data_IF_958745444608
#
_entry.id   IF_958745444608
#
_cell.length_a   1.000
_cell.length_b   1.000
_cell.length_c   1.000
_cell.angle_alpha   90.00
_cell.angle_beta   90.00
_cell.angle_gamma   90.00
#
_symmetry.space_group_name_H-M   'P 1'
#
loop_
_entity.id
_entity.type
_entity.pdbx_description
1 polymer ?
#
# COMPACT_ATOMS: atom_id res chain seq x y z
N UNK A 1 -4.19 -3.14 24.14
CA UNK A 1 -3.79 -2.59 24.06
C UNK A 1 -3.69 -3.18 22.13
N UNK A 2 -4.57 -2.11 20.89
CA UNK A 2 -5.03 -2.45 20.04
C UNK A 2 -3.80 -2.80 19.06
N UNK A 3 -3.43 -4.10 18.65
CA UNK A 3 -2.26 -4.54 17.53
C UNK A 3 -2.48 -4.57 16.35
N UNK A 4 -3.80 -4.55 15.88
CA UNK A 4 -5.01 -5.50 15.14
C UNK A 4 -5.87 -4.30 14.40
N UNK A 5 -5.90 -3.95 13.28
CA UNK A 5 -7.08 -3.03 12.75
C UNK A 5 -7.90 -3.56 11.64
N UNK A 6 -8.92 -4.43 11.22
CA UNK A 6 -9.87 -4.21 10.57
C UNK A 6 -10.53 -3.42 9.96
N UNK A 7 -10.40 -2.65 8.63
CA UNK A 7 -11.47 -1.83 8.48
C UNK A 7 -12.23 -2.46 6.82
N UNK A 8 -13.20 -2.86 6.92
CA UNK A 8 -13.67 -3.56 5.43
C UNK A 8 -15.10 -2.59 5.23
N UNK A 9 -15.02 -2.43 4.21
CA UNK A 9 -16.50 -1.73 3.36
C UNK A 9 -16.59 -0.49 4.09
N UNK A 10 -15.72 0.20 4.43
CA UNK A 10 -15.41 1.50 4.92
C UNK A 10 -15.41 2.84 4.08
N UNK A 11 -16.02 3.52 3.92
CA UNK A 11 -16.04 5.00 2.97
C UNK A 11 -15.62 5.77 3.67
N UNK A 12 -14.33 6.62 3.17
CA UNK A 12 -13.71 7.65 3.09
C UNK A 12 -14.50 8.75 2.92
N UNK A 13 -14.98 9.73 3.79
CA UNK A 13 -15.37 10.59 3.09
C UNK A 13 -14.71 12.30 3.46
N UNK A 14 -14.18 11.98 4.86
CA UNK A 14 -13.43 12.84 5.43
C UNK A 14 -11.82 12.93 5.31
N UNK A 15 -11.32 13.39 4.02
CA UNK A 15 -10.05 13.36 4.53
C UNK A 15 -8.59 13.95 5.49
N UNK A 16 -9.18 14.63 6.35
CA UNK A 16 -8.48 15.19 7.54
C UNK A 16 -8.54 14.00 8.42
N UNK A 17 -9.70 13.08 8.56
CA UNK A 17 -10.01 12.28 9.73
C UNK A 17 -9.21 10.97 9.58
N UNK A 18 -9.11 11.32 7.82
CA UNK A 18 -8.82 9.44 7.43
C UNK A 18 -7.07 9.55 7.43
N UNK A 19 -6.27 11.11 6.81
CA UNK A 19 -5.16 11.23 6.89
C UNK A 19 -4.63 10.86 8.72
N UNK A 20 -5.75 11.93 9.67
CA UNK A 20 -5.21 11.45 11.11
C UNK A 20 -5.28 9.94 11.62
N UNK A 21 -6.18 9.13 10.97
CA UNK A 21 -6.50 7.67 10.90
C UNK A 21 -5.05 7.09 10.88
N UNK A 22 -4.61 7.42 9.92
CA UNK A 22 -3.47 6.57 9.36
C UNK A 22 -1.77 7.19 9.37
N UNK A 23 -2.01 8.19 10.64
CA UNK A 23 -1.06 8.64 11.08
C UNK A 23 -0.13 8.04 11.87
N UNK A 24 1.14 8.48 12.06
CA UNK A 24 1.81 7.29 13.29
C UNK A 24 1.76 8.32 14.89
N UNK A 25 0.79 9.09 14.57
CA UNK A 25 0.20 9.67 16.12
C UNK A 25 -0.47 8.74 16.60
N UNK A 26 -1.33 8.50 16.04
CA UNK A 26 -3.05 7.40 15.90
C UNK A 26 -3.02 6.34 17.06
N UNK A 27 -1.76 5.42 16.47
CA UNK A 27 -1.75 4.13 16.62
C UNK A 27 -0.21 3.70 16.77
N UNK A 28 0.45 4.30 18.16
CA UNK A 28 1.47 4.19 17.77
C UNK A 28 2.33 2.21 18.58
N UNK A 29 1.52 1.34 18.05
CA UNK A 29 1.53 0.16 18.79
C UNK A 29 0.91 -0.55 17.66
N UNK A 30 0.74 -0.88 16.39
CA UNK A 30 -0.02 -0.96 15.55
C UNK A 30 0.58 -1.64 14.79
N UNK A 31 0.50 -3.02 14.93
CA UNK A 31 1.43 -4.00 13.67
C UNK A 31 0.92 -4.82 12.53
N UNK A 32 -0.37 -4.74 13.00
CA UNK A 32 -1.26 -5.71 11.83
C UNK A 32 -2.47 -4.13 11.02
N UNK A 33 -1.90 -3.83 10.13
CA UNK A 33 -3.23 -3.20 8.83
C UNK A 33 -4.31 -3.76 8.07
N UNK A 34 -5.64 -4.12 7.92
CA UNK A 34 -6.39 -4.75 7.43
C UNK A 34 -7.31 -3.24 6.32
N UNK A 35 -6.91 -3.04 5.48
CA UNK A 35 -8.05 -2.23 4.63
C UNK A 35 -8.75 -3.08 3.14
N UNK A 36 -9.75 -3.68 3.15
CA UNK A 36 -10.68 -4.36 2.58
C UNK A 36 -11.78 -3.82 2.01
N UNK A 37 -11.75 -3.37 0.78
CA UNK A 37 -13.11 -2.99 -0.07
C UNK A 37 -13.69 -2.11 0.57
N UNK A 38 -12.69 -0.91 0.77
CA UNK A 38 -12.94 0.57 1.18
C UNK A 38 -12.31 1.41 0.18
N UNK A 39 -12.89 2.68 0.11
CA UNK A 39 -13.02 3.71 -0.55
C UNK A 39 -13.16 4.71 -0.31
N UNK A 40 -12.74 5.67 -1.52
CA UNK A 40 -12.83 7.73 -1.34
C UNK A 40 -13.85 8.17 -2.24
N UNK A 41 -15.05 9.03 -2.14
CA UNK A 41 -15.77 9.50 -3.48
C UNK A 41 -14.80 10.36 -4.05
N UNK A 42 -13.69 10.86 -3.71
CA UNK A 42 -12.34 12.07 -4.80
C UNK A 42 -11.69 11.24 -4.85
N UNK A 43 -10.58 11.48 -5.85
CA UNK A 43 -9.63 11.21 -6.25
C UNK A 43 -8.52 11.85 -5.04
N UNK A 44 -8.13 10.74 -4.10
CA UNK A 44 -7.61 11.46 -2.72
C UNK A 44 -6.16 10.84 -2.77
N UNK A 45 -5.18 11.19 -2.14
CA UNK A 45 -3.79 10.84 -1.76
C UNK A 45 -4.26 9.55 -0.67
N UNK A 46 -4.36 8.17 -0.67
CA UNK A 46 -4.19 7.43 0.49
C UNK A 46 -2.56 7.31 0.92
N UNK A 47 -2.61 8.14 2.22
CA UNK A 47 -1.17 7.96 3.12
C UNK A 47 -1.31 7.20 4.42
N UNK A 48 -0.38 6.22 3.82
CA UNK A 48 -0.03 5.61 5.60
C UNK A 48 1.28 5.68 5.65
N UNK A 49 1.22 6.13 7.12
CA UNK A 49 2.32 6.54 7.95
C UNK A 49 2.49 5.74 9.56
N UNK A 50 2.35 4.76 9.58
CA UNK A 50 2.59 3.88 10.63
C UNK A 50 3.95 3.07 11.52
N UNK A 51 4.58 3.61 11.77
CA UNK A 51 6.18 3.33 11.85
C UNK A 51 6.12 2.18 12.78
N UNK A 52 5.11 1.59 13.40
CA UNK A 52 5.77 0.16 14.01
C UNK A 52 4.86 -0.89 13.06
N UNK A 53 4.00 -0.56 12.29
CA UNK A 53 3.25 -1.67 11.12
C UNK A 53 4.16 -2.46 11.05
N UNK A 54 3.97 -4.19 10.87
CA UNK A 54 4.69 -4.93 10.58
C UNK A 54 3.92 -5.92 9.29
N UNK A 55 2.66 -5.57 9.21
CA UNK A 55 1.81 -6.39 8.53
C UNK A 55 0.42 -5.44 7.84
N UNK A 56 0.74 -5.67 6.29
CA UNK A 56 -0.17 -4.13 5.46
C UNK A 56 -1.08 -5.36 4.78
N UNK A 57 -2.61 -5.15 4.66
CA UNK A 57 -3.08 -5.56 3.65
C UNK A 57 -4.12 -4.58 3.25
N UNK A 58 -3.71 -3.99 1.91
CA UNK A 58 -4.76 -3.05 1.23
C UNK A 58 -5.23 -3.48 0.08
N UNK A 59 -6.44 -3.60 0.04
CA UNK A 59 -7.59 -3.92 -0.96
C UNK A 59 -8.08 -2.12 -1.36
N UNK A 60 -7.95 -1.44 -2.35
CA UNK A 60 -8.16 -0.17 -1.99
C UNK A 60 -8.72 -0.36 -3.55
N UNK A 61 -10.01 -0.13 -3.93
CA UNK A 61 -10.93 0.02 -4.73
C UNK A 61 -10.72 2.07 -5.60
N UNK A 62 -9.77 1.73 -6.08
CA UNK A 62 -10.02 3.38 -7.35
C UNK A 62 -8.37 4.15 -7.68
N UNK A 63 -8.25 4.72 -8.63
CA UNK A 63 -7.33 5.21 -9.19
C UNK A 63 -6.09 6.30 -8.13
N UNK A 64 -7.07 6.28 -7.09
CA UNK A 64 -5.97 7.02 -6.00
C UNK A 64 -4.39 6.34 -5.71
N UNK A 65 -3.89 7.41 -5.53
CA UNK A 65 -2.28 7.53 -5.22
C UNK A 65 -1.82 7.09 -3.86
N UNK A 66 -1.60 6.05 -3.55
CA UNK A 66 -0.85 5.62 -2.16
C UNK A 66 0.79 5.66 -1.87
N UNK A 67 0.57 6.47 -1.08
CA UNK A 67 1.36 6.76 -0.33
C UNK A 67 2.00 5.72 0.94
N UNK A 68 2.63 4.61 1.01
CA UNK A 68 3.39 4.33 2.21
C UNK A 68 4.73 4.61 2.50
N UNK A 69 4.61 4.89 4.41
CA UNK A 69 5.71 5.44 4.59
C UNK A 69 5.79 4.92 6.30
N UNK A 70 5.76 3.34 6.46
CA UNK A 70 5.95 2.40 7.13
C UNK A 70 7.27 1.55 6.65
N UNK A 71 8.39 2.17 7.65
CA UNK A 71 10.02 1.31 7.41
C UNK A 71 10.24 0.32 8.22
N UNK A 72 9.25 -0.06 8.92
CA UNK A 72 8.92 -1.44 9.76
C UNK A 72 8.50 -2.84 9.55
N UNK A 73 7.85 -2.64 8.35
CA UNK A 73 7.13 -3.60 7.34
C UNK A 73 7.48 -4.72 6.81
N UNK A 74 7.20 -6.18 7.06
CA UNK A 74 7.99 -7.02 7.24
C UNK A 74 6.67 -8.11 6.01
N UNK A 75 5.59 -7.96 6.01
CA UNK A 75 4.86 -8.54 4.89
C UNK A 75 3.48 -7.15 4.28
N UNK A 76 3.35 -7.32 2.83
CA UNK A 76 2.62 -6.58 2.23
C UNK A 76 1.69 -7.69 1.50
N UNK A 77 0.46 -7.20 1.67
CA UNK A 77 -0.20 -7.25 0.64
C UNK A 77 -0.97 -6.33 -0.34
N UNK A 78 -1.00 -5.86 -1.24
CA UNK A 78 -1.23 -4.94 -2.00
C UNK A 78 -1.74 -5.26 -3.35
N UNK A 79 -2.97 -4.52 -3.32
CA UNK A 79 -3.97 -4.56 -4.09
C UNK A 79 -4.98 -3.54 -4.38
N UNK A 80 -4.48 -2.95 -5.63
CA UNK A 80 -4.90 -1.52 -5.68
C UNK A 80 -4.44 -1.51 -7.68
N UNK A 81 -4.90 -0.22 -8.31
CA UNK A 81 -4.76 0.03 -9.47
C UNK A 81 -3.85 0.57 -9.80
N UNK A 82 -2.81 1.26 -9.23
CA UNK A 82 -1.24 1.85 -9.53
C UNK A 82 -0.54 1.55 -7.63
N UNK A 83 0.74 1.25 -8.50
CA UNK A 83 1.88 1.13 -8.03
C UNK A 83 2.23 2.30 -6.60
N UNK A 84 2.00 1.29 -5.42
CA UNK A 84 1.99 2.74 -4.54
C UNK A 84 3.72 3.09 -3.97
N UNK A 85 3.54 4.83 -3.92
CA UNK A 85 4.81 5.41 -3.32
C UNK A 85 5.56 5.03 -2.04
N UNK A 86 6.96 4.17 -2.29
CA UNK A 86 7.63 3.90 -1.23
C UNK A 86 8.72 4.19 -0.82
N UNK A 87 9.29 4.62 0.40
CA UNK A 87 10.22 4.60 0.66
C UNK A 87 11.72 3.73 0.44
N UNK A 88 12.76 3.55 0.20
CA UNK A 88 13.70 2.27 -0.08
C UNK A 88 14.06 1.51 1.32
N UNK A 89 13.48 2.86 2.62
CA UNK A 89 13.91 2.19 4.07
C UNK A 89 12.34 1.34 3.80
N UNK A 90 11.18 1.46 3.71
CA UNK A 90 9.86 0.91 3.30
C UNK A 90 10.59 -0.43 2.60
N UNK A 91 10.73 -0.44 1.47
CA UNK A 91 11.19 -1.68 0.87
C UNK A 91 12.09 -2.78 1.58
N UNK A 92 12.85 -1.84 2.26
CA UNK A 92 14.13 -2.51 2.42
C UNK A 92 13.86 -3.71 3.21
N UNK A 93 12.58 -3.53 4.79
CA UNK A 93 13.09 -4.00 5.56
C UNK A 93 11.41 -5.69 5.20
N UNK A 94 10.98 -4.90 4.03
CA UNK A 94 10.14 -6.41 3.42
C UNK A 94 10.81 -7.65 3.20
N UNK A 95 10.63 -8.92 3.55
CA UNK A 95 10.49 -10.03 4.10
C UNK A 95 9.56 -11.38 2.60
N UNK A 96 8.36 -10.38 3.02
CA UNK A 96 6.95 -10.77 1.91
C UNK A 96 6.23 -9.58 1.06
N UNK A 97 6.24 -10.16 -0.24
CA UNK A 97 5.34 -9.16 -0.84
C UNK A 97 4.23 -9.79 -1.71
N UNK A 98 3.43 -9.72 -1.87
CA UNK A 98 2.28 -9.68 -2.84
C UNK A 98 1.91 -8.49 -3.32
N UNK A 99 2.10 -8.30 -4.43
CA UNK A 99 1.63 -7.03 -5.19
C UNK A 99 1.08 -7.24 -6.43
N UNK A 100 -0.90 -6.49 -6.87
CA UNK A 100 -1.71 -7.39 -7.88
C UNK A 100 -1.90 -5.93 -7.85
N UNK A 101 -2.10 -5.33 -9.53
CA UNK A 101 -3.17 -4.56 -10.25
C UNK A 101 -3.97 -5.29 -10.14
N UNK A 102 -5.32 -4.70 -10.19
CA UNK A 102 -6.30 -4.28 -10.95
C UNK A 102 -6.35 -3.60 -12.43
N UNK A 103 -6.55 -4.01 -13.45
CA UNK A 103 -6.99 -3.97 -14.76
C UNK A 103 -4.86 -3.76 -15.46
N UNK A 104 -5.12 -4.63 -16.31
CA UNK A 104 -3.85 -4.30 -17.14
C UNK A 104 -4.12 -3.48 -18.67
N UNK A 105 -5.48 -3.74 -18.86
CA UNK A 105 -6.04 -2.86 -20.48
C UNK A 105 -5.54 -1.54 -20.33
N UNK A 106 -5.73 -0.55 -19.18
CA UNK A 106 -5.70 1.09 -19.30
C UNK A 106 -4.15 1.11 -19.10
N UNK A 107 -3.17 0.09 -18.48
CA UNK A 107 -1.92 0.93 -18.16
C UNK A 107 -1.01 0.87 -19.70
N UNK A 108 -1.18 -0.07 -20.52
CA UNK A 108 -0.97 0.01 -21.70
C UNK A 108 0.37 1.08 -22.39
N UNK A 109 0.39 2.48 -21.59
CA UNK A 109 1.43 3.08 -22.17
C UNK A 109 1.32 4.17 -20.93
N UNK A 110 0.76 3.94 -19.71
CA UNK A 110 1.60 4.80 -18.43
C UNK A 110 3.39 4.54 -18.22
N UNK A 111 3.96 5.42 -18.60
CA UNK A 111 5.55 5.19 -18.19
C UNK A 111 5.53 5.65 -16.62
N UNK A 112 4.89 6.18 -16.50
CA UNK A 112 4.86 6.90 -14.92
C UNK A 112 4.83 5.66 -14.02
N UNK A 113 3.78 4.86 -14.08
CA UNK A 113 3.21 3.47 -13.29
C UNK A 113 4.55 2.00 -13.87
N UNK A 114 5.18 2.26 -15.09
CA UNK A 114 6.12 1.28 -14.99
C UNK A 114 7.35 1.94 -14.43
N UNK A 115 7.84 2.74 -13.84
CA UNK A 115 8.90 3.39 -13.16
C UNK A 115 8.56 3.69 -12.38
N UNK A 116 7.69 3.87 -11.82
CA UNK A 116 7.18 3.45 -10.34
C UNK A 116 7.23 1.58 -9.95
N UNK A 117 6.51 0.77 -10.42
CA UNK A 117 6.72 -0.46 -10.54
C UNK A 117 8.17 -1.13 -10.83
N UNK A 118 9.03 -0.39 -11.18
CA UNK A 118 10.57 -0.91 -11.35
C UNK A 118 11.15 -0.61 -10.16
N UNK A 119 10.69 0.95 -9.57
CA UNK A 119 11.61 1.63 -8.50
C UNK A 119 11.07 0.61 -7.07
N UNK A 120 10.04 -0.10 -7.29
CA UNK A 120 9.27 -0.86 -6.13
C UNK A 120 10.67 -2.05 -5.89
N UNK A 121 10.25 -2.97 -7.56
CA UNK A 121 11.38 -4.01 -7.49
C UNK A 121 12.89 -3.62 -7.61
N UNK A 122 13.01 -2.98 -7.68
CA UNK A 122 14.50 -2.77 -7.61
C UNK A 122 14.88 -2.66 -5.78
N UNK A 123 13.84 -2.08 -5.11
CA UNK A 123 13.52 -2.20 -4.10
C UNK A 123 13.59 -3.18 -2.88
N UNK A 124 13.39 -4.34 -3.78
CA UNK A 124 12.49 -5.51 -2.89
C UNK A 124 14.03 -6.62 -2.87
N UNK A 125 14.96 -5.83 -2.15
CA UNK A 125 16.17 -6.96 -2.32
C UNK A 125 16.41 -8.29 -0.98
N UNK A 126 15.95 -7.54 0.02
CA UNK A 126 15.31 -8.52 1.09
C UNK A 126 14.19 -9.45 0.82
N UNK A 127 13.73 -9.32 0.07
CA UNK A 127 12.15 -10.04 -0.07
C UNK A 127 12.54 -12.17 -0.36
N UNK A 128 11.80 -12.95 0.51
CA UNK A 128 12.28 -14.41 0.39
C UNK A 128 10.83 -14.78 -0.23
N UNK A 129 9.88 -13.65 -0.42
CA UNK A 129 8.67 -14.61 -1.45
C UNK A 129 8.41 -13.39 -2.18
N UNK A 130 8.09 -13.76 -2.90
CA UNK A 130 7.54 -12.24 -4.04
C UNK A 130 6.55 -12.76 -5.11
N UNK A 131 5.51 -12.21 -4.84
CA UNK A 131 3.99 -12.72 -5.92
C UNK A 131 3.82 -11.38 -6.64
N UNK A 132 3.55 -11.28 -7.92
CA UNK A 132 3.22 -10.56 -9.16
C UNK A 132 2.60 -11.09 -9.49
N UNK A 133 1.67 -9.76 -10.33
CA UNK A 133 0.15 -10.04 -11.22
C UNK A 133 0.64 -9.50 -12.51
N UNK A 134 0.33 -10.13 -13.68
CA UNK A 134 0.03 -10.06 -14.68
C UNK A 134 1.04 -8.58 -15.27
N UNK A 135 0.57 -7.65 -14.77
CA UNK A 135 1.37 -5.93 -14.95
C UNK A 135 2.47 -5.39 -14.25
N UNK A 136 2.76 -6.58 -13.78
CA UNK A 136 4.30 -5.79 -13.34
C UNK A 136 5.57 -6.40 -14.52
N UNK A 137 5.86 -6.89 -15.67
CA UNK A 137 6.89 -7.55 -16.29
C UNK A 137 5.96 -7.75 -17.69
N UNK A 138 6.86 -6.69 -18.53
CA UNK A 138 6.87 -6.23 -19.84
C UNK A 138 8.20 -7.61 -20.37
#
# INVERSE_FOLDING_TARGET
MLKYFLLDGIKFDDEIITKKLFSSSAFPVFEDLLIEDCFSNRSQTLSISIQSLKFLRLNWEYDDMVNLDIPSIREINYRCFSPPNMSCDSLSSLLRATIQFSEADTISNDETFYNSARRILMGLHNVNYLSLSEGFIE
#
